data_IF_969817898148
#
_entry.id   IF_969817898148
#
_cell.length_a   1.000
_cell.length_b   1.000
_cell.length_c   1.000
_cell.angle_alpha   90.00
_cell.angle_beta   90.00
_cell.angle_gamma   90.00
#
_symmetry.space_group_name_H-M   'P 1'
#
loop_
_entity.id
_entity.type
_entity.pdbx_description
1 polymer ?
#
# COMPACT_ATOMS: atom_id res chain seq x y z
N UNK A 1 10.21 -77.71 1.52
CA UNK A 1 11.73 -77.12 1.04
C UNK A 1 10.47 -75.98 0.28
N UNK A 2 10.67 -74.63 0.68
CA UNK A 2 9.86 -73.32 0.03
C UNK A 2 10.72 -72.98 -0.93
N UNK A 3 10.34 -71.76 -1.90
CA UNK A 3 9.33 -70.69 -1.26
C UNK A 3 7.87 -70.44 -2.47
N UNK A 4 6.90 -69.70 -1.09
CA UNK A 4 6.10 -68.65 -1.42
C UNK A 4 6.55 -67.70 -2.30
N UNK A 5 6.14 -67.60 -3.45
CA UNK A 5 6.35 -66.14 -3.93
C UNK A 5 5.06 -65.04 -4.18
N UNK A 6 5.44 -64.27 -3.27
CA UNK A 6 4.16 -62.77 -3.14
C UNK A 6 4.44 -61.81 -3.97
N UNK A 7 4.01 -61.99 -5.17
CA UNK A 7 4.05 -60.86 -5.97
C UNK A 7 3.67 -59.28 -5.48
N UNK A 8 4.44 -59.05 -4.86
CA UNK A 8 3.99 -57.44 -4.38
C UNK A 8 4.16 -56.40 -5.54
N UNK A 9 3.13 -56.60 -6.07
CA UNK A 9 2.64 -54.94 -6.79
C UNK A 9 2.70 -53.71 -6.40
N UNK A 10 3.83 -53.22 -6.31
CA UNK A 10 4.36 -51.78 -5.20
C UNK A 10 3.55 -50.93 -6.25
N UNK A 11 2.36 -50.22 -5.90
CA UNK A 11 1.53 -49.05 -6.40
C UNK A 11 2.55 -47.73 -5.86
N UNK A 12 3.38 -47.49 -6.97
CA UNK A 12 4.45 -46.02 -7.02
C UNK A 12 3.05 -45.21 -7.13
N UNK A 13 2.37 -44.54 -6.02
CA UNK A 13 1.43 -43.82 -6.17
C UNK A 13 2.76 -42.50 -6.03
N UNK A 14 3.09 -42.08 -7.06
CA UNK A 14 3.40 -41.08 -7.76
C UNK A 14 2.91 -39.56 -6.83
N UNK A 15 2.73 -39.20 -5.95
CA UNK A 15 2.07 -37.83 -5.31
C UNK A 15 3.00 -37.16 -6.16
N UNK A 16 2.84 -36.42 -7.71
CA UNK A 16 2.85 -35.52 -8.47
C UNK A 16 2.47 -34.65 -7.31
N UNK A 17 3.15 -33.92 -6.24
CA UNK A 17 2.88 -32.87 -6.23
C UNK A 17 3.09 -31.42 -7.09
N UNK A 18 1.80 -31.57 -7.73
CA UNK A 18 1.84 -30.34 -8.57
C UNK A 18 2.36 -29.37 -7.88
N UNK A 19 3.26 -28.92 -8.06
CA UNK A 19 4.08 -27.76 -8.29
C UNK A 19 3.23 -26.60 -9.04
N UNK A 20 2.79 -26.40 -7.94
CA UNK A 20 1.71 -25.10 -8.78
C UNK A 20 2.60 -23.94 -8.70
N UNK A 21 2.75 -24.22 -10.24
CA UNK A 21 4.04 -22.88 -10.85
C UNK A 21 3.33 -21.37 -10.75
N UNK A 22 2.39 -21.27 -9.42
CA UNK A 22 1.46 -19.75 -9.35
C UNK A 22 2.97 -18.70 -8.92
N UNK A 23 3.84 -19.41 -8.30
CA UNK A 23 4.87 -17.94 -8.24
C UNK A 23 5.32 -17.48 -9.56
N UNK A 24 5.36 -16.14 -9.72
CA UNK A 24 5.97 -15.18 -11.40
C UNK A 24 7.17 -14.61 -10.12
N UNK A 25 8.61 -15.48 -10.46
CA UNK A 25 9.66 -14.32 -9.86
C UNK A 25 9.84 -13.13 -10.24
N UNK A 26 9.47 -12.62 -11.45
CA UNK A 26 10.05 -11.78 -12.31
C UNK A 26 8.96 -10.46 -11.97
N UNK A 27 7.30 -10.95 -11.95
CA UNK A 27 6.71 -9.98 -11.10
C UNK A 27 7.11 -9.71 -9.34
N UNK A 28 7.41 -10.68 -8.99
CA UNK A 28 8.10 -10.56 -7.38
C UNK A 28 9.28 -9.49 -7.26
N UNK A 29 10.18 -9.67 -8.13
CA UNK A 29 11.31 -9.07 -8.31
C UNK A 29 11.29 -7.73 -8.88
N UNK A 30 10.00 -7.17 -9.48
CA UNK A 30 9.45 -5.89 -10.21
C UNK A 30 9.05 -5.22 -8.97
N UNK A 31 8.03 -5.66 -8.16
CA UNK A 31 7.06 -5.16 -7.06
C UNK A 31 8.12 -5.08 -5.43
N UNK A 32 9.79 -5.81 -5.57
CA UNK A 32 10.01 -5.97 -4.17
C UNK A 32 9.87 -6.72 -3.26
N UNK A 33 8.98 -7.71 -3.76
CA UNK A 33 8.85 -8.69 -2.67
C UNK A 33 9.68 -9.63 -1.88
N UNK A 34 9.30 -9.82 -1.59
CA UNK A 34 9.73 -11.12 0.05
C UNK A 34 9.58 -12.69 -0.93
N UNK A 35 9.94 -13.27 0.34
CA UNK A 35 9.66 -14.85 -0.02
C UNK A 35 8.10 -15.14 0.23
N UNK A 36 7.19 -13.76 1.01
CA UNK A 36 5.94 -14.26 1.54
C UNK A 36 5.21 -13.33 0.31
N UNK A 37 5.86 -12.42 -0.75
CA UNK A 37 4.89 -11.78 -1.63
C UNK A 37 4.59 -10.39 -0.64
N UNK A 38 5.26 -10.04 0.18
CA UNK A 38 5.39 -8.93 0.64
C UNK A 38 6.57 -7.89 0.83
N UNK A 39 6.46 -6.28 1.65
CA UNK A 39 7.10 -5.73 1.36
C UNK A 39 7.04 -4.41 2.44
N UNK A 40 8.19 -3.85 3.08
CA UNK A 40 8.04 -2.71 3.74
C UNK A 40 7.48 -1.56 3.29
N UNK A 41 6.69 -0.52 3.90
CA UNK A 41 5.94 0.53 3.53
C UNK A 41 5.54 1.29 4.61
N UNK A 42 5.60 2.86 4.59
CA UNK A 42 4.56 3.45 5.43
C UNK A 42 3.30 3.48 5.95
N UNK A 43 2.60 3.26 6.99
CA UNK A 43 1.91 3.62 7.31
C UNK A 43 1.13 5.28 7.16
N UNK A 44 0.29 6.05 6.86
CA UNK A 44 0.30 7.31 7.89
C UNK A 44 -0.99 7.22 7.97
N UNK A 45 -1.24 7.63 8.93
CA UNK A 45 -3.09 8.20 9.51
C UNK A 45 -3.00 9.67 9.55
N UNK A 46 -3.75 10.38 8.86
CA UNK A 46 -3.82 11.67 8.73
C UNK A 46 -5.24 12.31 9.91
N UNK A 47 -4.88 13.14 10.50
CA UNK A 47 -5.56 13.83 11.62
C UNK A 47 -5.24 14.94 11.61
N UNK A 48 -6.96 16.10 12.15
CA UNK A 48 -7.02 17.31 12.35
C UNK A 48 -5.32 17.97 12.98
N UNK A 49 -5.26 19.14 12.13
CA UNK A 49 -3.53 19.72 12.71
C UNK A 49 -3.92 20.38 13.82
N UNK A 50 -2.89 21.00 14.15
CA UNK A 50 -2.84 22.06 14.97
C UNK A 50 -3.14 23.52 14.50
N UNK A 51 -3.50 24.14 13.29
CA UNK A 51 -3.65 24.82 12.48
C UNK A 51 -5.40 25.42 12.65
N UNK A 52 -5.64 26.38 13.31
CA UNK A 52 -7.34 26.35 13.65
C UNK A 52 -7.45 27.81 12.92
N UNK A 53 -6.85 27.96 12.01
CA UNK A 53 -7.68 29.54 11.20
C UNK A 53 -8.95 28.90 10.69
N UNK A 54 -9.10 30.03 10.64
CA UNK A 54 -10.79 29.83 10.05
C UNK A 54 -10.76 31.04 8.69
N UNK A 55 -9.81 31.31 7.93
CA UNK A 55 -9.48 31.60 6.69
C UNK A 55 -10.31 30.46 5.34
N UNK A 56 -11.47 30.54 4.70
CA UNK A 56 -11.77 29.64 4.32
C UNK A 56 -11.10 29.51 2.70
N UNK A 57 -10.73 30.84 2.04
CA UNK A 57 -9.73 30.96 0.94
C UNK A 57 -8.87 29.79 1.19
N UNK A 58 -7.79 30.08 2.22
CA UNK A 58 -6.58 29.71 2.88
C UNK A 58 -6.53 27.92 2.52
N UNK A 59 -7.97 27.70 3.28
CA UNK A 59 -8.02 26.45 3.50
C UNK A 59 -8.47 25.65 2.71
N UNK A 60 -9.00 26.06 1.28
CA UNK A 60 -9.87 25.69 0.34
C UNK A 60 -8.34 25.38 -0.77
N UNK A 61 -7.58 26.47 -0.92
CA UNK A 61 -6.35 26.54 -1.19
C UNK A 61 -5.58 25.55 -0.96
N UNK A 62 -4.95 25.41 0.36
CA UNK A 62 -4.17 24.10 0.80
C UNK A 62 -4.93 22.30 0.43
N UNK A 63 -6.08 22.61 0.52
CA UNK A 63 -6.63 21.40 0.16
C UNK A 63 -6.84 20.94 -1.29
N UNK A 64 -6.96 21.84 -2.25
CA UNK A 64 -6.94 21.87 -3.46
C UNK A 64 -5.33 21.58 -4.04
N UNK A 65 -4.29 21.87 -3.01
CA UNK A 65 -3.18 21.46 -2.97
C UNK A 65 -3.06 20.12 -2.92
N UNK A 66 -3.33 19.71 -1.70
CA UNK A 66 -2.99 18.62 -1.00
C UNK A 66 -3.67 17.33 -2.09
N UNK A 67 -4.49 17.54 -3.03
CA UNK A 67 -5.16 16.57 -3.48
C UNK A 67 -4.51 16.57 -5.16
N UNK A 68 -4.17 17.46 -5.15
CA UNK A 68 -2.78 18.02 -6.55
C UNK A 68 -1.36 16.95 -6.20
N UNK A 69 -1.16 17.42 -4.89
CA UNK A 69 0.34 16.87 -4.20
C UNK A 69 0.31 15.60 -4.38
N UNK A 70 -1.17 14.92 -4.20
CA UNK A 70 -0.81 13.04 -3.83
C UNK A 70 -1.08 12.69 -5.47
N UNK A 71 -1.83 13.99 -6.31
CA UNK A 71 -1.75 13.31 -7.99
C UNK A 71 -0.03 12.72 -8.09
N UNK A 72 0.50 14.13 -7.98
CA UNK A 72 1.97 13.62 -8.32
C UNK A 72 2.97 12.87 -7.26
N UNK A 73 2.16 12.59 -6.18
CA UNK A 73 3.02 11.56 -5.49
C UNK A 73 2.63 9.97 -6.14
N UNK A 74 1.37 9.75 -6.20
CA UNK A 74 1.09 8.26 -7.42
C UNK A 74 2.23 8.47 -8.40
N UNK A 75 2.17 9.29 -9.23
CA UNK A 75 2.75 9.51 -10.13
C UNK A 75 4.26 9.25 -10.37
N UNK A 76 5.22 9.47 -9.08
CA UNK A 76 6.23 9.22 -8.43
C UNK A 76 6.29 7.99 -7.82
N UNK A 77 5.26 7.02 -8.13
CA UNK A 77 4.91 5.62 -7.74
C UNK A 77 5.20 5.20 -5.60
N UNK A 78 5.34 6.62 -5.33
CA UNK A 78 5.57 6.71 -4.03
C UNK A 78 4.12 6.62 -2.90
N UNK A 79 2.72 7.19 -3.65
CA UNK A 79 1.47 6.81 -2.60
C UNK A 79 0.86 5.99 -3.74
N UNK A 80 0.65 4.77 -2.80
CA UNK A 80 0.28 3.66 -3.49
C UNK A 80 -1.12 3.16 -3.03
N UNK A 81 -1.73 3.74 -1.67
CA UNK A 81 -2.89 3.85 -1.44
C UNK A 81 -3.41 5.08 -0.76
N UNK A 82 -4.48 5.87 -1.21
CA UNK A 82 -5.01 7.17 -0.31
C UNK A 82 -6.71 7.03 -0.46
N UNK A 83 -7.42 7.34 0.74
CA UNK A 83 -8.63 7.25 1.05
C UNK A 83 -9.09 7.77 2.56
N UNK A 84 -10.20 8.41 2.19
CA UNK A 84 -10.06 9.37 3.42
C UNK A 84 -11.19 8.42 4.42
N UNK A 85 -10.97 8.55 6.12
CA UNK A 85 -11.72 7.32 6.57
C UNK A 85 -13.01 8.13 6.78
N UNK A 86 -13.87 7.20 7.27
CA UNK A 86 -14.94 7.91 7.78
C UNK A 86 -15.11 8.37 9.18
N UNK A 87 -16.52 9.04 9.60
CA UNK A 87 -16.45 9.17 11.17
C UNK A 87 -16.02 8.07 12.06
N UNK A 88 -15.32 8.60 12.99
CA UNK A 88 -14.61 7.50 13.87
C UNK A 88 -14.31 8.75 15.43
N UNK A 89 -14.52 7.74 16.89
CA UNK A 89 -13.96 8.38 17.93
C UNK A 89 -12.70 8.95 17.53
N UNK A 90 -12.02 9.06 17.05
CA UNK A 90 -10.44 9.59 16.77
C UNK A 90 -10.44 10.90 16.19
N UNK A 91 -9.69 11.31 15.83
CA UNK A 91 -9.69 12.71 15.13
C UNK A 91 -8.96 12.15 13.57
N UNK A 92 -9.31 10.98 13.10
CA UNK A 92 -8.32 10.74 12.11
C UNK A 92 -9.25 10.92 10.93
N UNK A 93 -8.56 11.42 9.57
CA UNK A 93 -9.31 11.98 8.33
C UNK A 93 -9.16 11.08 7.34
N UNK A 94 -8.15 10.27 7.07
CA UNK A 94 -7.62 9.24 6.45
C UNK A 94 -6.58 8.68 6.59
N UNK A 95 -6.14 7.67 5.22
CA UNK A 95 -5.05 7.18 5.26
C UNK A 95 -4.05 7.09 3.84
N UNK A 96 -3.08 7.25 4.23
CA UNK A 96 -1.87 6.64 3.17
C UNK A 96 -0.98 5.91 3.35
N UNK A 97 -0.80 5.12 2.20
CA UNK A 97 0.12 3.98 2.23
C UNK A 97 1.43 4.25 1.25
N UNK A 98 2.69 4.50 1.85
CA UNK A 98 3.54 5.16 1.30
C UNK A 98 4.39 3.85 0.56
N UNK A 99 5.17 3.51 -0.18
CA UNK A 99 6.02 2.85 -0.90
C UNK A 99 7.30 3.31 -0.54
N UNK A 100 7.55 3.53 0.74
CA UNK A 100 8.89 3.79 1.21
C UNK A 100 9.00 3.22 2.54
N UNK A 101 10.82 2.75 3.18
CA UNK A 101 10.55 1.79 4.43
C UNK A 101 10.94 2.92 5.56
N UNK A 102 11.73 4.63 5.02
CA UNK A 102 11.70 5.08 6.09
C UNK A 102 11.18 6.59 6.51
N UNK A 103 10.71 6.75 7.86
CA UNK A 103 9.97 7.58 8.40
C UNK A 103 10.39 8.96 8.21
N UNK A 104 11.40 9.20 7.89
CA UNK A 104 12.50 10.59 7.47
C UNK A 104 12.07 10.71 6.16
N UNK A 105 12.29 10.16 5.39
CA UNK A 105 11.48 10.11 4.11
C UNK A 105 10.11 10.48 3.78
N UNK A 106 9.62 9.53 4.32
CA UNK A 106 7.99 9.74 4.50
C UNK A 106 7.51 11.07 4.62
N UNK A 107 8.51 11.69 6.49
CA UNK A 107 7.97 13.21 6.94
C UNK A 107 8.29 14.21 5.49
N UNK A 108 9.61 13.86 4.46
CA UNK A 108 10.10 14.83 3.40
C UNK A 108 9.00 14.95 2.77
N UNK A 109 8.48 13.64 2.72
CA UNK A 109 7.70 13.84 1.53
C UNK A 109 6.46 14.53 1.70
N UNK A 110 5.92 14.14 3.16
CA UNK A 110 4.42 14.77 3.63
C UNK A 110 4.81 15.93 3.83
N UNK A 111 5.67 16.77 4.22
CA UNK A 111 5.71 18.00 3.97
C UNK A 111 5.50 18.77 2.64
N UNK A 112 5.60 18.16 1.51
CA UNK A 112 5.31 18.69 -0.17
C UNK A 112 4.36 18.92 0.14
N UNK A 113 3.00 18.48 0.97
CA UNK A 113 1.59 18.75 0.66
C UNK A 113 1.33 20.70 1.88
N UNK A 114 0.35 21.01 0.79
CA UNK A 114 0.04 22.30 1.78
C UNK A 114 -1.40 21.94 2.73
N UNK A 115 -1.39 21.11 2.76
CA UNK A 115 -2.51 21.01 4.33
C UNK A 115 -1.41 20.12 5.14
N UNK A 116 -0.40 19.64 5.48
CA UNK A 116 0.02 19.07 6.15
C UNK A 116 1.21 20.29 6.36
N UNK A 117 2.44 20.94 5.36
CA UNK A 117 3.07 21.99 6.15
C UNK A 117 2.25 23.00 6.21
N UNK A 118 0.96 23.55 6.04
CA UNK A 118 0.43 24.35 6.81
C UNK A 118 -0.36 23.99 8.27
N UNK A 119 0.11 23.06 8.68
CA UNK A 119 -0.94 22.29 9.59
C UNK A 119 -2.14 22.47 9.93
N UNK A 120 -3.17 22.20 8.84
CA UNK A 120 -4.39 21.98 8.57
C UNK A 120 -4.36 20.32 9.04
N UNK A 121 -3.36 19.49 8.11
CA UNK A 121 -3.52 17.96 8.74
C UNK A 121 -1.99 17.74 10.01
N UNK A 122 -1.99 16.89 10.02
CA UNK A 122 -1.22 16.03 11.13
C UNK A 122 -0.98 14.59 10.69
N UNK A 123 0.23 14.01 10.48
CA UNK A 123 0.40 13.32 10.30
C UNK A 123 0.98 12.05 11.36
N UNK A 124 0.36 10.90 11.53
CA UNK A 124 0.62 9.79 12.39
C UNK A 124 2.00 8.51 11.60
N UNK A 125 2.90 8.41 11.66
CA UNK A 125 3.58 7.08 10.85
C UNK A 125 4.02 5.89 11.37
N UNK A 126 3.69 5.05 10.56
CA UNK A 126 4.32 3.42 11.02
C UNK A 126 4.61 2.64 10.06
N UNK A 127 5.71 2.23 10.46
CA UNK A 127 6.06 0.98 9.41
C UNK A 127 5.52 -0.14 9.14
N UNK A 128 4.86 -0.47 8.58
CA UNK A 128 3.48 -1.58 7.87
C UNK A 128 4.57 -2.14 6.90
N UNK A 129 4.00 -3.86 6.87
CA UNK A 129 4.30 -4.76 6.11
C UNK A 129 3.13 -4.87 5.34
N UNK A 130 2.91 -5.16 4.34
CA UNK A 130 1.50 -5.51 3.38
C UNK A 130 2.27 -5.91 1.86
N UNK A 131 0.93 -6.29 1.26
CA UNK A 131 1.72 -7.12 0.10
C UNK A 131 2.12 -5.87 -0.78
N UNK A 132 3.24 -6.95 -1.42
CA UNK A 132 4.01 -6.15 -2.46
C UNK A 132 3.17 -5.50 -3.86
N UNK A 133 1.96 -6.23 -3.77
CA UNK A 133 1.25 -6.27 -5.18
C UNK A 133 -0.10 -4.83 -5.22
N UNK A 134 0.52 -4.36 -4.21
CA UNK A 134 -0.58 -3.18 -3.64
C UNK A 134 -0.86 -1.80 -4.51
N UNK A 135 0.53 -1.95 -5.48
CA UNK A 135 0.69 -0.32 -6.45
C UNK A 135 -0.28 -1.10 -7.58
N UNK A 136 -0.72 -2.38 -8.19
CA UNK A 136 -1.37 -3.17 -9.24
C UNK A 136 -2.50 -2.79 -9.24
N UNK A 137 -3.24 -2.27 -8.29
CA UNK A 137 -4.97 -1.96 -8.63
C UNK A 137 -4.70 -0.11 -9.08
N UNK A 138 -3.55 0.31 -9.28
CA UNK A 138 -3.52 1.43 -9.20
C UNK A 138 -3.95 1.88 -11.02
N UNK A 139 -3.44 1.04 -12.10
CA UNK A 139 -4.11 1.12 -13.71
C UNK A 139 -5.41 1.02 -13.65
N UNK A 140 -6.25 0.17 -12.76
CA UNK A 140 -7.39 -0.37 -12.71
C UNK A 140 -8.62 0.53 -12.18
N UNK A 141 -7.67 1.70 -10.71
CA UNK A 141 -8.65 3.21 -9.98
C UNK A 141 -9.26 3.49 -11.09
N UNK A 142 -7.94 4.45 -12.40
CA UNK A 142 -8.24 4.93 -13.06
C UNK A 142 -9.29 4.54 -14.00
N UNK A 143 -8.95 3.60 -14.61
CA UNK A 143 -10.33 2.52 -15.45
C UNK A 143 -11.20 2.97 -14.75
N UNK A 144 -11.97 2.74 -13.69
CA UNK A 144 -13.04 2.80 -12.85
C UNK A 144 -13.53 3.72 -12.62
N UNK A 145 -12.75 5.16 -12.63
CA UNK A 145 -13.23 6.21 -11.87
C UNK A 145 -13.84 7.09 -13.21
N UNK A 146 -15.06 7.54 -12.85
CA UNK A 146 -15.61 8.70 -13.83
C UNK A 146 -14.92 9.95 -13.64
N UNK A 147 -14.47 10.51 -12.29
CA UNK A 147 -13.86 11.86 -11.52
C UNK A 147 -12.59 11.87 -11.29
N UNK A 148 -11.23 12.48 -11.74
CA UNK A 148 -10.83 12.72 -10.79
C UNK A 148 -10.76 13.44 -9.17
N UNK A 149 -10.48 12.46 -7.95
CA UNK A 149 -10.95 13.18 -7.05
C UNK A 149 -10.22 14.48 -6.65
#
# INVERSE_FOLDING_TARGET
>A
MRPFVILLLFLFVSKANAQNNTYDSVLAKKLGADEYGMKGYILVLLKTGPNKTTNQPFIDSCFAGHMQNMGVMVKAEKLVVAGPLGKNDKTYRGIFILNLTSIEEAEKLLQTDPAISSGLLAAELYKWYGSAALSEYLPFAEKISKNSF
#
